data_IF_137229983189
#
_entry.id   IF_137229983189
#
_cell.length_a   1.000
_cell.length_b   1.000
_cell.length_c   1.000
_cell.angle_alpha   90.00
_cell.angle_beta   90.00
_cell.angle_gamma   90.00
#
_symmetry.space_group_name_H-M   'P 1'
#
loop_
_entity.id
_entity.type
_entity.pdbx_description
1 polymer ?
#
# COMPACT_ATOMS: atom_id res chain seq x y z
N UNK A 1 -4.24 -8.45 -15.32
CA UNK A 1 -4.96 -9.49 -15.12
C UNK A 1 -5.75 -10.06 -15.67
N UNK A 2 -6.08 -9.72 -16.67
CA UNK A 2 -7.14 -10.77 -17.68
C UNK A 2 -6.40 -11.18 -18.69
N UNK A 3 -5.21 -10.88 -19.11
CA UNK A 3 -4.50 -12.04 -19.69
C UNK A 3 -2.59 -12.27 -19.22
N UNK A 4 -2.67 -11.95 -17.45
CA UNK A 4 -1.82 -12.37 -16.98
C UNK A 4 -2.07 -13.56 -15.94
N UNK A 5 -0.86 -13.81 -14.91
CA UNK A 5 -1.14 -15.25 -14.14
C UNK A 5 -0.87 -13.97 -12.64
N UNK A 6 -1.58 -13.07 -12.63
CA UNK A 6 -0.96 -11.76 -11.41
C UNK A 6 -2.86 -11.93 -10.75
N UNK A 7 -2.69 -12.15 -9.44
CA UNK A 7 -3.52 -12.19 -8.92
C UNK A 7 -4.25 -10.31 -8.13
N UNK A 8 -3.74 -9.53 -7.93
CA UNK A 8 -3.82 -8.14 -7.85
C UNK A 8 -2.67 -7.49 -9.32
N UNK A 9 -2.99 -6.12 -9.52
CA UNK A 9 -2.41 -4.83 -9.81
C UNK A 9 -2.81 -3.30 -9.34
N UNK A 10 -1.62 -3.43 -8.67
CA UNK A 10 -1.34 -1.90 -8.14
C UNK A 10 -0.47 -0.91 -9.08
N UNK A 11 -1.35 0.08 -8.94
CA UNK A 11 -0.30 1.53 -9.17
C UNK A 11 0.67 1.83 -7.80
N UNK A 12 1.68 2.29 -8.68
CA UNK A 12 2.93 3.10 -7.86
C UNK A 12 3.31 4.17 -8.30
N UNK A 13 3.41 5.16 -7.44
CA UNK A 13 4.02 6.61 -7.52
C UNK A 13 5.23 6.45 -7.52
N UNK A 14 5.74 5.62 -7.19
CA UNK A 14 7.55 5.14 -6.60
C UNK A 14 8.18 4.00 -7.29
N UNK A 15 7.56 3.47 -8.48
CA UNK A 15 8.40 2.53 -9.42
C UNK A 15 9.43 3.38 -10.31
N UNK A 16 9.25 4.83 -10.58
CA UNK A 16 10.37 5.47 -10.77
C UNK A 16 10.42 6.56 -9.64
N UNK A 17 11.93 6.63 -8.95
CA UNK A 17 11.93 6.88 -7.92
C UNK A 17 11.70 8.98 -8.03
N UNK A 18 12.12 9.26 -9.34
CA UNK A 18 12.35 10.63 -9.40
C UNK A 18 10.86 11.54 -9.63
N UNK A 19 9.70 10.55 -10.22
CA UNK A 19 8.76 10.87 -10.66
C UNK A 19 7.54 11.55 -9.72
N UNK A 20 7.69 11.01 -8.77
CA UNK A 20 7.08 11.44 -7.79
C UNK A 20 6.80 13.21 -7.29
N UNK A 21 8.49 13.13 -6.83
CA UNK A 21 9.44 14.71 -7.00
C UNK A 21 9.17 15.62 -8.21
N UNK A 22 9.46 15.24 -9.43
CA UNK A 22 8.87 15.83 -10.48
C UNK A 22 7.35 16.53 -10.56
N UNK A 23 6.65 15.72 -10.20
CA UNK A 23 4.82 15.75 -9.95
C UNK A 23 4.91 16.72 -9.34
N UNK A 24 5.72 17.25 -8.14
CA UNK A 24 5.22 18.15 -6.95
C UNK A 24 5.17 17.64 -5.61
N UNK A 25 5.43 16.39 -5.31
CA UNK A 25 5.42 15.44 -4.09
C UNK A 25 6.10 16.34 -3.06
N UNK A 26 6.01 17.01 -2.26
CA UNK A 26 6.92 17.69 -1.25
C UNK A 26 7.71 16.81 -0.50
N UNK A 27 9.52 16.80 -0.40
CA UNK A 27 9.90 16.41 -0.02
C UNK A 27 9.68 15.44 1.34
N UNK A 28 9.38 16.07 2.55
CA UNK A 28 8.98 15.16 4.12
C UNK A 28 8.02 14.10 3.30
N UNK A 29 6.85 14.09 2.43
CA UNK A 29 5.56 13.23 2.07
C UNK A 29 6.60 12.42 1.33
N UNK A 30 7.50 12.64 0.51
CA UNK A 30 8.66 11.89 -0.21
C UNK A 30 9.42 10.95 0.39
N UNK A 31 10.20 11.42 1.55
CA UNK A 31 10.76 10.63 2.24
C UNK A 31 10.34 9.75 3.63
N UNK A 32 8.90 10.36 3.72
CA UNK A 32 8.01 9.52 4.82
C UNK A 32 7.60 8.71 4.29
N UNK A 33 6.82 8.74 3.14
CA UNK A 33 6.18 6.97 2.37
C UNK A 33 7.46 6.20 1.80
N UNK A 34 8.62 6.30 1.44
CA UNK A 34 10.11 5.34 1.55
C UNK A 34 9.85 4.78 3.05
N UNK A 35 9.71 5.52 3.43
CA UNK A 35 10.41 5.11 5.08
C UNK A 35 9.57 4.38 5.63
N UNK A 36 8.42 4.67 5.29
CA UNK A 36 6.87 3.71 6.08
C UNK A 36 6.82 2.32 5.01
N UNK A 37 7.14 2.50 3.66
CA UNK A 37 7.05 1.50 2.92
C UNK A 37 8.05 0.18 3.10
N UNK A 38 9.46 1.33 2.97
CA UNK A 38 10.60 0.07 3.30
C UNK A 38 10.22 -1.10 4.74
N UNK A 39 9.81 -0.33 5.68
CA UNK A 39 9.79 -0.67 7.26
C UNK A 39 8.79 -1.82 6.89
N UNK A 40 7.28 -1.12 6.10
CA UNK A 40 6.28 -2.12 5.90
C UNK A 40 6.89 -3.85 5.37
N UNK A 41 7.65 -3.42 4.42
CA UNK A 41 8.15 -4.12 3.50
C UNK A 41 8.68 -5.54 4.28
N UNK A 42 9.74 -5.19 5.07
CA UNK A 42 10.05 -5.36 6.37
C UNK A 42 9.74 -6.26 6.96
N UNK A 43 8.58 -5.94 7.86
CA UNK A 43 7.74 -6.52 8.07
C UNK A 43 6.60 -7.81 7.50
N UNK A 44 6.00 -7.25 6.59
CA UNK A 44 5.32 -8.43 5.77
C UNK A 44 6.01 -9.22 4.96
N UNK A 45 7.20 -8.95 4.66
CA UNK A 45 8.20 -9.95 4.07
C UNK A 45 7.91 -9.81 2.27
N UNK A 46 7.37 -8.13 2.12
CA UNK A 46 6.78 -8.56 0.71
C UNK A 46 8.17 -6.95 -0.13
N UNK A 47 8.14 -7.04 -1.30
CA UNK A 47 9.18 -5.96 -1.98
C UNK A 47 8.08 -5.13 -3.40
N UNK A 48 7.36 -3.83 -2.10
CA UNK A 48 6.30 -3.09 -2.73
C UNK A 48 7.08 -1.93 -2.99
N UNK A 49 6.99 -1.42 -3.87
CA UNK A 49 7.95 0.04 -3.97
C UNK A 49 6.41 1.05 -3.44
N UNK A 50 5.27 0.78 -3.61
CA UNK A 50 4.41 1.74 -2.43
C UNK A 50 3.33 0.70 -2.08
N UNK A 51 2.65 1.28 -0.33
CA UNK A 51 1.66 0.67 0.33
C UNK A 51 0.47 1.65 0.10
N UNK A 52 0.24 3.14 0.01
CA UNK A 52 -0.76 3.95 0.47
C UNK A 52 -1.09 4.32 -1.72
N UNK A 53 -0.90 3.70 -2.20
CA UNK A 53 -2.06 4.00 -3.47
C UNK A 53 -3.13 3.48 -2.86
N UNK A 54 -4.03 4.17 -3.39
CA UNK A 54 -5.38 3.56 -3.30
C UNK A 54 -5.98 3.02 -4.77
N UNK A 55 -4.97 3.15 -6.06
CA UNK A 55 -5.16 2.58 -7.05
C UNK A 55 -4.75 1.30 -7.63
N UNK A 56 -5.88 -0.03 -7.21
CA UNK A 56 -5.89 -1.12 -7.20
C UNK A 56 -6.57 -1.85 -7.90
N UNK A 57 -6.64 -3.04 -8.06
CA UNK A 57 -7.58 -3.91 -9.11
C UNK A 57 -7.18 -5.54 -8.96
N UNK A 58 -8.54 -6.20 -8.35
CA UNK A 58 -7.62 -7.58 -7.75
C UNK A 58 -8.45 -7.99 -8.63
N UNK A 59 -8.10 -9.54 -8.50
CA UNK A 59 -8.95 -10.65 -9.13
C UNK A 59 -9.87 -11.11 -7.87
N UNK A 60 -11.42 -11.43 -8.37
CA UNK A 60 -12.12 -11.55 -7.94
C UNK A 60 -12.34 -12.85 -6.98
N UNK A 61 -11.50 -13.62 -7.85
CA UNK A 61 -11.42 -15.36 -6.35
C UNK A 61 -10.24 -15.03 -5.54
N UNK A 62 -9.80 -13.70 -5.57
CA UNK A 62 -8.65 -13.33 -4.84
C UNK A 62 -9.36 -12.75 -3.30
N UNK A 63 -10.60 -11.64 -3.83
CA UNK A 63 -11.44 -11.13 -3.06
C UNK A 63 -12.32 -11.63 -2.10
N UNK A 64 -12.48 -12.96 -2.86
CA UNK A 64 -13.73 -13.94 -2.32
C UNK A 64 -13.27 -14.96 -1.48
N UNK A 65 -11.44 -15.00 -1.16
CA UNK A 65 -10.62 -15.73 -0.33
C UNK A 65 -10.22 -14.92 0.72
N UNK A 66 -10.06 -13.69 0.93
CA UNK A 66 -9.93 -12.24 1.51
C UNK A 66 -10.83 -12.31 2.24
N UNK A 67 -10.70 -12.49 3.90
CA UNK A 67 -11.92 -12.06 4.77
C UNK A 67 -11.40 -10.60 4.85
N UNK A 68 -11.93 -9.81 4.10
CA UNK A 68 -12.06 -8.29 4.07
C UNK A 68 -12.66 -7.61 5.00
N UNK A 69 -13.77 -8.18 5.06
CA UNK A 69 -15.23 -7.96 6.08
C UNK A 69 -14.42 -7.59 7.93
N UNK A 70 -13.48 -8.23 7.90
CA UNK A 70 -13.12 -8.30 9.35
C UNK A 70 -11.62 -6.87 8.93
N UNK A 71 -11.35 -6.34 8.23
CA UNK A 71 -10.42 -5.24 8.31
C UNK A 71 -11.28 -4.13 8.48
N UNK A 72 -10.32 -2.92 9.34
CA UNK A 72 -10.60 -2.01 9.78
C UNK A 72 -11.51 -1.07 8.70
N UNK A 73 -12.11 -0.13 8.75
CA UNK A 73 -12.60 0.74 7.82
C UNK A 73 -12.10 2.16 8.04
N UNK A 74 -10.79 2.14 8.06
CA UNK A 74 -9.54 3.06 8.32
C UNK A 74 -8.62 3.14 7.06
N UNK A 75 -7.95 4.12 7.58
CA UNK A 75 -6.91 4.10 6.11
C UNK A 75 -6.06 3.07 6.33
N UNK A 76 -5.36 2.03 7.23
CA UNK A 76 -4.70 1.28 7.27
C UNK A 76 -5.83 -0.37 6.73
N UNK A 77 -6.85 -0.05 5.98
CA UNK A 77 -7.55 -1.28 4.91
C UNK A 77 -6.55 -1.58 4.58
N UNK A 78 -5.60 -0.61 3.44
CA UNK A 78 -5.10 -1.21 2.30
C UNK A 78 -4.00 -1.78 2.45
N UNK A 79 -3.31 -1.46 3.86
CA UNK A 79 -2.36 -2.75 4.05
C UNK A 79 -2.28 -3.63 4.61
N UNK A 80 -3.92 -3.44 5.38
CA UNK A 80 -4.33 -5.25 5.77
C UNK A 80 -4.66 -6.25 4.75
N UNK A 81 -5.36 -5.76 3.28
CA UNK A 81 -4.83 -6.27 2.39
C UNK A 81 -3.59 -7.15 1.52
N UNK A 82 -3.05 -5.98 1.73
CA UNK A 82 -1.40 -6.53 1.15
C UNK A 82 -1.08 -7.67 2.33
N UNK A 83 -1.09 -7.58 3.58
CA UNK A 83 -0.43 -8.80 4.59
C UNK A 83 -1.28 -9.60 4.39
N UNK A 84 -2.32 -9.73 4.13
CA UNK A 84 -3.40 -10.79 3.77
C UNK A 84 -3.10 -11.63 2.48
N UNK A 85 -2.99 -10.71 1.68
CA UNK A 85 -2.50 -11.31 0.35
C UNK A 85 -0.89 -12.13 0.15
N UNK A 86 -0.42 -11.84 1.37
CA UNK A 86 1.22 -12.18 1.23
C UNK A 86 0.62 -13.55 2.43
N UNK A 87 0.21 -13.43 3.09
CA UNK A 87 -0.12 -14.35 3.72
C UNK A 87 -0.45 -15.74 3.06
N UNK A 88 -1.53 -15.51 2.35
CA UNK A 88 -2.11 -16.18 0.92
C UNK A 88 -1.01 -16.59 0.14
N UNK A 89 -0.20 -16.13 -0.05
CA UNK A 89 0.85 -16.28 -0.98
C UNK A 89 0.36 -15.66 -2.45
N UNK A 90 -0.66 -14.95 -2.51
CA UNK A 90 -0.94 -14.13 -3.53
C UNK A 90 0.13 -13.65 -4.48
N UNK A 91 0.19 -13.21 -6.08
CA UNK A 91 0.97 -12.69 -6.49
C UNK A 91 0.04 -11.20 -6.44
N UNK A 92 1.02 -9.85 -5.86
CA UNK A 92 1.25 -8.53 -6.50
C UNK A 92 1.92 -7.66 -7.74
N UNK A 93 1.59 -7.66 -8.92
CA UNK A 93 2.08 -6.92 -9.83
C UNK A 93 1.43 -5.46 -9.96
N UNK A 94 3.21 -4.20 -9.93
CA UNK A 94 2.87 -3.13 -9.36
C UNK A 94 3.24 -2.42 -11.23
N UNK A 95 2.41 -1.41 -11.37
CA UNK A 95 2.69 -0.47 -12.50
C UNK A 95 2.64 0.98 -12.25
N UNK A 96 3.68 1.60 -12.96
CA UNK A 96 3.55 3.43 -12.82
C UNK A 96 2.08 3.93 -13.11
N UNK A 97 2.32 4.71 -11.92
CA UNK A 97 0.96 5.99 -12.10
C UNK A 97 1.69 7.48 -11.99
N UNK A 98 0.87 8.44 -12.55
CA UNK A 98 1.30 9.58 -12.58
C UNK A 98 0.87 10.40 -11.12
N UNK A 99 2.03 11.04 -10.49
CA UNK A 99 1.61 11.82 -9.66
C UNK A 99 1.57 13.33 -9.70
N UNK A 100 0.63 14.27 -9.44
CA UNK A 100 0.43 15.26 -9.95
C UNK A 100 -0.22 15.90 -8.42
N UNK A 101 0.98 16.85 -7.84
CA UNK A 101 0.46 17.61 -7.16
C UNK A 101 0.26 19.31 -7.20
N UNK A 102 -1.35 19.50 -7.05
CA UNK A 102 -1.80 20.61 -7.05
C UNK A 102 -1.65 21.00 -6.09
N UNK A 103 -2.73 22.63 -5.16
CA UNK A 103 -2.80 23.13 -4.42
C UNK A 103 -3.32 22.74 -3.69
N UNK A 104 -3.57 21.35 -3.51
CA UNK A 104 -4.77 20.25 -2.56
C UNK A 104 -4.46 20.41 -1.13
N UNK A 105 -5.28 20.45 -0.19
CA UNK A 105 -5.47 20.70 1.12
C UNK A 105 -5.42 19.40 1.47
N UNK A 106 -4.63 18.79 2.48
CA UNK A 106 -4.42 17.32 2.66
C UNK A 106 -4.93 17.26 4.26
N UNK A 107 -5.56 16.96 4.79
CA UNK A 107 -6.07 17.17 6.23
C UNK A 107 -5.42 15.73 7.14
N UNK A 108 -4.56 15.05 6.32
CA UNK A 108 -3.79 13.89 7.00
C UNK A 108 -2.15 14.29 7.48
N UNK A 109 -2.12 14.27 8.74
CA UNK A 109 -0.74 14.25 9.35
C UNK A 109 0.26 13.41 9.20
N UNK A 110 1.27 13.91 8.38
CA UNK A 110 2.39 12.43 7.10
C UNK A 110 2.45 11.77 8.84
N UNK A 111 3.11 12.44 10.11
CA UNK A 111 3.83 11.71 10.83
C UNK A 111 3.47 10.94 11.45
N UNK A 112 2.03 11.27 12.58
CA UNK A 112 0.97 10.80 13.24
C UNK A 112 0.51 9.02 12.28
N UNK A 113 0.28 9.65 11.00
CA UNK A 113 -0.10 8.73 10.05
C UNK A 113 0.48 7.36 9.71
N UNK A 114 1.48 8.11 9.75
CA UNK A 114 3.12 6.85 9.70
C UNK A 114 3.21 6.24 10.72
N UNK A 115 3.59 6.38 12.03
CA UNK A 115 3.21 5.61 13.02
C UNK A 115 2.43 5.14 13.23
N UNK A 116 0.96 5.15 13.08
CA UNK A 116 -0.29 4.67 13.14
C UNK A 116 -0.29 3.45 12.44
N UNK A 117 0.08 3.55 11.23
CA UNK A 117 0.14 2.56 9.47
C UNK A 117 1.44 1.04 9.59
N UNK A 118 2.35 1.98 10.57
CA UNK A 118 3.50 0.76 11.24
C UNK A 118 2.92 -0.03 12.05
N UNK A 119 1.71 1.05 13.39
CA UNK A 119 1.90 -0.13 14.89
C UNK A 119 0.90 -1.24 14.09
N UNK A 120 -0.48 -0.59 13.27
CA UNK A 120 -1.53 -1.50 12.88
C UNK A 120 -0.77 -2.58 11.92
N UNK A 121 0.41 -2.33 11.00
CA UNK A 121 1.05 -3.51 10.32
C UNK A 121 0.98 -4.48 11.13
N UNK A 122 2.27 -4.07 12.33
CA UNK A 122 2.88 -4.68 13.12
C UNK A 122 1.54 -5.74 14.27
N UNK A 123 0.15 -5.09 14.91
CA UNK A 123 -0.63 -5.44 15.21
C UNK A 123 -1.19 -6.33 14.15
N UNK A 124 -1.44 -5.75 12.96
CA UNK A 124 -2.22 -7.41 12.32
C UNK A 124 -1.96 -8.22 11.46
N UNK A 125 -0.48 -8.06 11.24
CA UNK A 125 0.27 -9.17 11.36
C UNK A 125 0.51 -10.20 12.26
N UNK A 126 1.06 -9.59 13.53
CA UNK A 126 1.11 -10.54 14.42
C UNK A 126 -0.27 -11.08 15.66
N UNK A 127 -0.73 -10.03 15.19
CA UNK A 127 -1.95 -10.57 16.78
C UNK A 127 -3.56 -10.89 15.84
N UNK A 128 -3.42 -10.76 14.42
CA UNK A 128 -5.01 -11.09 13.93
C UNK A 128 -4.70 -12.52 13.31
N UNK A 129 -5.63 -12.95 14.07
CA UNK A 129 -5.52 -14.29 13.36
C UNK A 129 -7.08 -14.85 12.43
N UNK A 130 -6.93 -14.82 10.92
CA UNK A 130 -7.75 -15.00 9.93
C UNK A 130 -8.71 -15.83 10.02
#
# INVERSE_FOLDING_TARGET
ILNSKVDAVFGSRFINPKAPLKGGMPMNRYLGNRAVTYIQNLIVGTKMTEFHSGYRCYNVNVIKKINFEKNTNDFYFDSEIIIQMSKLKFSIKEIPIATIYADEISNLKPIPYGINVLLSTIKYKFFHKD
#
